data_IF_976253541188
#
_entry.id   IF_976253541188
#
_cell.length_a   1.000
_cell.length_b   1.000
_cell.length_c   1.000
_cell.angle_alpha   90.00
_cell.angle_beta   90.00
_cell.angle_gamma   90.00
#
_symmetry.space_group_name_H-M   'P 1'
#
loop_
_entity.id
_entity.type
_entity.pdbx_description
1 polymer ?
#
# COMPACT_ATOMS: atom_id res chain seq x y z
N UNK A 1 -13.81 -3.30 5.61
CA UNK A 1 -13.33 -2.14 4.40
C UNK A 1 -11.98 -2.43 3.48
N UNK A 2 -11.24 -3.52 3.65
CA UNK A 2 -10.77 -4.05 2.71
C UNK A 2 -10.97 -4.96 1.53
N UNK A 3 -12.10 -5.52 1.96
CA UNK A 3 -12.83 -6.73 0.72
C UNK A 3 -13.19 -4.85 -0.34
N UNK A 4 -13.98 -4.37 0.13
CA UNK A 4 -14.68 -3.94 -1.21
C UNK A 4 -13.91 -2.99 -1.84
N UNK A 5 -12.73 -2.78 -1.97
CA UNK A 5 -10.90 -2.99 -2.71
C UNK A 5 -11.43 -3.68 -3.84
N UNK A 6 -11.48 -4.60 -3.25
CA UNK A 6 -11.21 -5.98 -4.57
C UNK A 6 -12.18 -5.84 -5.19
N UNK A 7 -13.01 -5.09 -5.55
CA UNK A 7 -14.53 -4.65 -6.55
C UNK A 7 -14.25 -4.35 -7.50
N UNK A 8 -13.54 -3.14 -7.45
CA UNK A 8 -13.24 -2.43 -8.71
C UNK A 8 -12.86 -2.97 -9.82
N UNK A 9 -13.52 -3.13 -10.86
CA UNK A 9 -13.31 -3.97 -12.21
C UNK A 9 -12.05 -3.33 -12.66
N UNK A 10 -10.89 -3.88 -12.74
CA UNK A 10 -10.18 -3.53 -12.95
C UNK A 10 -9.59 -3.63 -14.61
N UNK A 11 -10.47 -4.32 -15.27
CA UNK A 11 -10.61 -4.30 -16.40
C UNK A 11 -10.99 -2.90 -17.14
N UNK A 12 -11.68 -2.33 -16.97
CA UNK A 12 -12.28 -0.96 -16.84
C UNK A 12 -10.99 -0.01 -17.16
N UNK A 13 -10.56 -0.10 -16.61
CA UNK A 13 -9.09 0.86 -16.28
C UNK A 13 -8.19 0.26 -18.31
N UNK A 14 -7.98 -0.57 -18.68
CA UNK A 14 -7.89 -1.36 -19.57
C UNK A 14 -7.58 -0.35 -20.99
N UNK A 15 -9.23 -0.02 -20.99
CA UNK A 15 -9.45 0.83 -22.70
C UNK A 15 -8.66 2.38 -22.39
N UNK A 16 -9.27 3.17 -20.66
CA UNK A 16 -8.94 4.19 -20.63
C UNK A 16 -7.25 4.91 -21.05
N UNK A 17 -6.27 3.38 -20.28
CA UNK A 17 -5.05 3.12 -20.45
C UNK A 17 -4.64 3.23 -21.96
N UNK A 18 -5.03 2.71 -22.89
CA UNK A 18 -5.08 1.90 -23.98
C UNK A 18 -5.32 3.56 -25.17
N UNK A 19 -6.28 4.62 -24.60
CA UNK A 19 -7.24 5.65 -25.51
C UNK A 19 -5.72 6.94 -24.69
N UNK A 20 -5.04 6.73 -23.48
CA UNK A 20 -3.92 7.71 -23.39
C UNK A 20 -2.81 7.14 -24.05
N UNK A 21 -1.85 6.09 -23.56
CA UNK A 21 -0.83 5.90 -23.97
C UNK A 21 -0.40 4.87 -25.07
N UNK A 22 -1.74 4.71 -25.91
CA UNK A 22 -1.58 4.26 -27.40
C UNK A 22 -1.93 2.32 -27.18
N UNK A 23 -1.47 1.50 -28.24
CA UNK A 23 -0.97 0.63 -28.25
C UNK A 23 0.13 0.09 -27.71
N UNK A 24 0.83 -0.80 -27.03
CA UNK A 24 2.33 -0.91 -26.18
C UNK A 24 2.29 -1.39 -24.80
N UNK A 25 3.69 -1.08 -24.59
CA UNK A 25 3.95 -1.91 -23.09
C UNK A 25 3.58 -0.79 -22.22
N UNK A 26 3.90 0.41 -22.06
CA UNK A 26 3.43 1.63 -21.41
C UNK A 26 2.10 1.55 -21.00
N UNK A 27 0.73 1.21 -21.90
CA UNK A 27 -0.80 0.97 -20.91
C UNK A 27 -0.80 -0.12 -19.99
N UNK A 28 -0.02 -1.03 -20.06
CA UNK A 28 0.09 -2.41 -19.55
C UNK A 28 0.28 -2.17 -18.05
N UNK A 29 1.95 -1.75 -18.09
CA UNK A 29 2.95 -1.06 -17.10
C UNK A 29 2.22 -0.27 -16.23
N UNK A 30 1.64 0.91 -16.55
CA UNK A 30 0.44 1.68 -15.80
C UNK A 30 -0.64 0.91 -15.04
N UNK A 31 -1.34 0.17 -15.66
CA UNK A 31 -2.60 -0.54 -15.41
C UNK A 31 -1.76 -1.42 -14.66
N UNK A 32 -0.97 -2.18 -14.87
CA UNK A 32 -0.55 -3.28 -13.40
C UNK A 32 0.11 -2.01 -12.12
N UNK A 33 0.97 -1.04 -12.07
CA UNK A 33 1.57 -0.27 -11.51
C UNK A 33 0.27 0.60 -10.34
N UNK A 34 -0.92 0.72 -11.00
CA UNK A 34 -2.05 0.80 -10.40
C UNK A 34 -2.84 0.05 -9.77
N UNK A 35 -3.01 -1.26 -10.52
CA UNK A 35 -3.17 -2.62 -9.66
C UNK A 35 -2.86 -2.92 -8.00
N UNK A 36 -1.59 -2.56 -8.52
CA UNK A 36 -0.23 -3.53 -7.42
C UNK A 36 -0.10 -2.01 -6.21
N UNK A 37 -0.46 -1.11 -6.53
CA UNK A 37 -0.26 -0.08 -5.40
C UNK A 37 -1.28 0.15 -4.25
N UNK A 38 -2.73 -0.11 -4.85
CA UNK A 38 -3.79 -0.17 -4.27
C UNK A 38 -3.72 -0.99 -3.21
N UNK A 39 -3.22 -2.33 -3.01
CA UNK A 39 -3.66 -3.67 -2.22
C UNK A 39 -2.37 -3.41 -1.36
N UNK A 40 -1.21 -2.42 -2.18
CA UNK A 40 0.37 -2.09 -1.08
C UNK A 40 0.12 -1.75 -0.45
N UNK A 41 -0.57 -0.55 -0.52
CA UNK A 41 -0.63 0.53 0.45
C UNK A 41 -1.73 0.47 1.53
N UNK A 42 -2.63 -0.25 1.24
CA UNK A 42 -3.85 -0.92 2.37
C UNK A 42 -3.18 -2.19 3.32
N UNK A 43 -2.51 -2.82 2.49
CA UNK A 43 -1.57 -3.75 3.06
C UNK A 43 -0.77 -3.15 4.42
N UNK A 44 0.31 -2.02 3.82
CA UNK A 44 1.15 -0.98 4.35
C UNK A 44 0.56 -0.35 5.85
N UNK A 45 -0.41 -0.10 5.36
CA UNK A 45 -1.23 0.68 6.26
C UNK A 45 -2.12 0.05 6.83
N UNK A 46 -2.53 -1.34 6.97
CA UNK A 46 -3.32 -2.34 7.94
C UNK A 46 -1.68 -2.80 8.62
N UNK A 47 -0.54 -3.09 7.98
CA UNK A 47 0.50 -3.60 8.83
C UNK A 47 1.25 -2.64 9.69
N UNK A 48 1.10 -1.18 9.64
CA UNK A 48 1.35 -0.21 10.57
C UNK A 48 0.59 0.04 12.01
N UNK A 49 -0.94 -0.13 11.34
CA UNK A 49 -1.98 -0.47 12.61
C UNK A 49 -2.04 -1.35 13.12
N UNK A 50 -1.56 -2.75 12.96
CA UNK A 50 -1.18 -3.94 13.70
C UNK A 50 -0.34 -3.74 15.01
N UNK A 51 0.54 -3.07 14.46
CA UNK A 51 1.31 -2.86 15.83
C UNK A 51 0.96 -3.01 17.31
N UNK A 52 1.38 -4.08 18.09
CA UNK A 52 1.63 -3.88 19.51
C UNK A 52 1.44 -2.82 20.15
N UNK A 53 0.85 -2.15 21.27
CA UNK A 53 0.71 -1.25 21.54
C UNK A 53 1.55 -1.25 22.60
N UNK A 54 1.69 -2.91 23.39
CA UNK A 54 2.86 -2.99 24.66
C UNK A 54 4.33 -2.49 23.83
N UNK A 55 4.45 -2.85 22.55
CA UNK A 55 6.07 -2.66 22.07
C UNK A 55 6.35 -1.43 21.70
N UNK A 56 5.02 -0.30 21.77
CA UNK A 56 5.71 1.02 21.63
C UNK A 56 5.28 1.84 22.87
N UNK A 57 4.87 0.90 24.24
CA UNK A 57 4.98 1.74 25.40
C UNK A 57 6.89 1.39 25.95
N UNK A 58 7.20 0.03 25.52
CA UNK A 58 8.74 -0.42 25.91
C UNK A 58 9.77 0.38 25.17
N UNK A 59 9.17 0.64 24.10
CA UNK A 59 10.47 1.56 22.86
C UNK A 59 10.08 3.03 23.65
N UNK A 60 8.82 3.51 23.97
CA UNK A 60 8.83 4.82 24.62
C UNK A 60 9.54 5.08 26.14
N UNK A 61 9.32 3.81 27.00
CA UNK A 61 10.51 3.65 28.26
C UNK A 61 12.06 3.70 28.09
N UNK A 62 12.31 3.05 26.56
CA UNK A 62 13.63 3.54 26.24
C UNK A 62 13.95 4.91 25.96
N UNK A 63 13.25 5.58 25.47
CA UNK A 63 13.35 6.71 24.96
C UNK A 63 13.71 6.75 23.64
N UNK A 64 12.92 6.01 22.86
CA UNK A 64 13.50 5.66 21.39
C UNK A 64 12.82 7.17 20.92
N UNK A 65 12.84 7.21 19.42
CA UNK A 65 12.65 8.13 19.11
C UNK A 65 11.34 7.77 17.41
N UNK A 66 10.77 8.29 17.39
CA UNK A 66 9.22 8.12 16.21
C UNK A 66 10.03 7.44 14.85
N UNK A 67 11.08 7.45 14.22
CA UNK A 67 11.70 7.30 13.79
C UNK A 67 12.28 6.13 14.11
N UNK A 68 12.64 5.33 14.68
CA UNK A 68 13.70 3.98 15.21
C UNK A 68 12.31 3.46 15.85
N UNK A 69 11.30 3.90 16.27
CA UNK A 69 9.65 2.66 16.67
C UNK A 69 9.70 2.53 14.97
N UNK A 70 9.59 3.28 14.42
CA UNK A 70 8.96 3.09 12.52
C UNK A 70 10.11 2.10 12.09
N UNK A 71 11.63 2.49 11.78
CA UNK A 71 12.68 1.36 11.48
C UNK A 71 12.92 0.15 12.32
N UNK A 72 11.94 0.17 13.51
CA UNK A 72 12.73 -0.81 14.31
C UNK A 72 11.48 -2.21 15.01
N UNK A 73 10.00 -1.53 14.16
CA UNK A 73 8.93 -2.48 14.81
C UNK A 73 7.62 -2.55 13.83
N UNK A 74 8.16 -1.40 12.63
CA UNK A 74 6.88 -0.97 11.85
C UNK A 74 7.23 -1.59 10.38
N UNK A 75 8.69 -2.29 10.32
CA UNK A 75 9.53 -2.53 8.99
C UNK A 75 9.57 -3.93 9.27
#
# INVERSE_FOLDING_TARGET
LVVLFQNVPKVALAPIFILWFGYGLAPKIGLILVIAFFPVTLSMLAGMQSVDRSLLSLMNSVGASQTQILFRIRV
#
